data_IF_227939669939
#
_entry.id   IF_227939669939
#
_cell.length_a   1.000
_cell.length_b   1.000
_cell.length_c   1.000
_cell.angle_alpha   90.00
_cell.angle_beta   90.00
_cell.angle_gamma   90.00
#
_symmetry.space_group_name_H-M   'P 1'
#
loop_
_entity.id
_entity.type
_entity.pdbx_description
1 polymer ?
#
# COMPACT_ATOMS: atom_id res chain seq x y z
N UNK A 1 -64.13 -16.45 17.64
CA UNK A 1 -63.74 -15.11 18.99
C UNK A 1 -62.44 -15.71 18.77
N UNK A 2 -61.55 -14.63 18.97
CA UNK A 2 -60.03 -14.94 19.42
C UNK A 2 -59.51 -15.88 19.64
N UNK A 3 -58.11 -16.23 19.25
CA UNK A 3 -57.17 -16.21 20.10
C UNK A 3 -55.63 -16.22 18.99
N UNK A 4 -55.34 -14.83 18.58
CA UNK A 4 -54.20 -14.98 17.66
C UNK A 4 -53.02 -14.82 18.17
N UNK A 5 -52.25 -15.89 17.71
CA UNK A 5 -50.81 -16.19 18.41
C UNK A 5 -49.97 -14.85 17.66
N UNK A 6 -49.53 -14.77 18.89
CA UNK A 6 -48.77 -13.40 19.28
C UNK A 6 -47.09 -13.78 19.40
N UNK A 7 -46.55 -14.20 17.96
CA UNK A 7 -45.26 -14.61 18.11
C UNK A 7 -44.45 -13.17 17.97
N UNK A 8 -43.83 -12.95 18.78
CA UNK A 8 -43.20 -11.60 19.43
C UNK A 8 -41.84 -11.86 18.74
N UNK A 9 -41.46 -12.13 17.44
CA UNK A 9 -40.00 -11.88 16.90
C UNK A 9 -39.54 -10.53 17.55
N UNK A 10 -38.73 -10.52 18.87
CA UNK A 10 -37.92 -9.40 18.89
C UNK A 10 -36.28 -9.52 18.33
N UNK A 11 -36.16 -9.22 16.66
CA UNK A 11 -35.17 -9.15 16.29
C UNK A 11 -34.57 -8.03 16.96
N UNK A 12 -33.92 -8.49 18.30
CA UNK A 12 -33.15 -7.62 18.72
C UNK A 12 -31.85 -7.24 17.82
N UNK A 13 -32.19 -5.93 16.71
CA UNK A 13 -31.44 -5.24 15.81
C UNK A 13 -29.72 -5.16 16.33
N UNK A 14 -28.98 -6.37 16.80
CA UNK A 14 -28.06 -6.22 17.09
C UNK A 14 -27.51 -4.77 15.83
N UNK A 15 -27.57 -3.49 16.01
CA UNK A 15 -27.00 -3.03 15.78
C UNK A 15 -25.15 -2.69 15.82
N UNK A 16 -24.78 -3.88 15.32
CA UNK A 16 -23.09 -3.56 15.35
C UNK A 16 -23.21 -2.17 14.29
N UNK A 17 -22.28 -1.28 15.09
CA UNK A 17 -21.78 -0.28 14.82
C UNK A 17 -20.11 -0.74 14.85
N UNK A 18 -20.28 -1.35 13.84
CA UNK A 18 -18.64 -1.30 13.23
C UNK A 18 -17.98 -0.22 14.05
N UNK A 19 -17.19 0.00 14.94
CA UNK A 19 -15.90 1.05 14.83
C UNK A 19 -15.43 1.13 13.36
N UNK A 20 -15.40 2.03 13.15
CA UNK A 20 -14.43 2.62 12.00
C UNK A 20 -13.32 2.59 12.52
N UNK A 21 -12.03 1.37 11.63
CA UNK A 21 -10.81 1.85 12.03
C UNK A 21 -9.97 3.17 11.26
N UNK A 22 -8.93 3.43 11.83
CA UNK A 22 -8.30 4.33 11.38
C UNK A 22 -7.75 4.08 9.96
N UNK A 23 -7.94 2.76 9.44
CA UNK A 23 -7.53 2.02 7.89
C UNK A 23 -9.10 2.77 7.35
N UNK A 24 -10.03 2.67 7.85
CA UNK A 24 -11.27 2.82 7.10
C UNK A 24 -11.63 4.72 6.88
N UNK A 25 -10.76 5.17 7.80
CA UNK A 25 -10.59 7.05 6.96
C UNK A 25 -10.30 7.24 5.66
N UNK A 26 -10.87 8.44 5.24
CA UNK A 26 -10.72 8.73 3.91
C UNK A 26 -9.38 8.87 3.74
N UNK A 27 -8.41 8.39 2.89
CA UNK A 27 -7.28 9.21 2.26
C UNK A 27 -7.05 10.40 1.90
N UNK A 28 -5.93 11.16 2.13
CA UNK A 28 -5.88 12.99 1.98
C UNK A 28 -4.77 12.38 0.89
N UNK A 29 -5.09 13.35 -0.53
CA UNK A 29 -4.05 12.88 -1.13
C UNK A 29 -2.75 13.90 -0.76
N UNK A 30 -1.68 13.68 -0.83
CA UNK A 30 -0.22 14.66 -0.12
C UNK A 30 -0.25 16.23 -0.79
N UNK A 31 -0.86 16.44 -1.86
CA UNK A 31 -0.67 17.84 -2.36
C UNK A 31 -2.03 18.23 -1.91
N UNK A 32 -2.77 17.83 -1.19
CA UNK A 32 -4.73 18.92 0.00
C UNK A 32 -3.92 19.73 0.15
N UNK A 33 -2.41 19.54 1.30
CA UNK A 33 -2.01 20.66 1.69
C UNK A 33 -0.55 21.07 1.60
N UNK A 34 -0.21 20.82 0.15
CA UNK A 34 1.23 20.96 -0.57
C UNK A 34 2.38 20.70 0.65
N UNK A 35 1.90 19.16 1.49
CA UNK A 35 3.08 18.81 1.93
C UNK A 35 3.01 17.72 2.13
N UNK A 36 4.16 16.84 1.10
CA UNK A 36 4.13 15.33 1.38
C UNK A 36 4.70 15.18 2.57
N UNK A 37 3.73 14.38 3.26
CA UNK A 37 3.86 14.17 5.15
C UNK A 37 4.96 13.33 4.89
N UNK A 38 6.26 13.57 5.95
CA UNK A 38 7.47 13.35 5.77
C UNK A 38 7.25 12.49 6.45
N UNK A 39 7.82 10.95 6.11
CA UNK A 39 7.81 10.12 6.74
C UNK A 39 9.63 10.20 7.76
N UNK A 40 9.46 10.39 8.34
CA UNK A 40 11.26 10.61 9.24
C UNK A 40 11.55 9.46 8.98
N UNK A 41 13.07 9.52 8.69
CA UNK A 41 13.88 8.26 8.23
C UNK A 41 13.16 7.55 6.93
N UNK A 42 12.63 7.56 6.33
CA UNK A 42 12.16 7.33 4.78
C UNK A 42 13.24 6.91 3.81
N UNK A 43 13.83 7.51 3.82
CA UNK A 43 14.90 7.62 2.45
C UNK A 43 16.27 6.35 2.88
N UNK A 44 16.77 6.46 4.10
CA UNK A 44 17.57 5.58 4.68
C UNK A 44 16.99 4.33 4.66
N UNK A 45 15.77 4.17 5.36
CA UNK A 45 14.91 2.97 5.85
C UNK A 45 14.60 2.05 4.52
N UNK A 46 13.96 2.97 3.61
CA UNK A 46 13.57 2.13 2.17
C UNK A 46 14.43 1.71 1.70
N UNK A 47 15.53 2.70 1.50
CA UNK A 47 17.06 2.32 0.54
C UNK A 47 17.43 1.22 1.27
N UNK A 48 17.21 1.18 2.97
CA UNK A 48 17.84 -0.43 3.64
C UNK A 48 17.28 -1.40 3.10
N UNK A 49 15.74 -1.39 3.48
CA UNK A 49 14.81 -2.69 2.86
C UNK A 49 14.57 -2.83 1.38
N UNK A 50 14.95 -2.15 0.57
CA UNK A 50 15.08 -2.49 -0.43
C UNK A 50 16.49 -2.70 -1.01
N UNK A 51 17.69 -2.64 -0.52
CA UNK A 51 18.53 -2.87 -0.52
C UNK A 51 18.90 -4.48 -1.54
N UNK A 52 18.69 -5.19 -0.42
CA UNK A 52 19.22 -6.76 -1.23
C UNK A 52 18.68 -7.31 -1.87
N UNK A 53 16.86 -6.48 -2.35
CA UNK A 53 16.50 -7.05 -3.74
C UNK A 53 17.05 -6.13 -5.01
N UNK A 54 17.52 -4.92 -4.72
CA UNK A 54 17.89 -4.34 -5.82
C UNK A 54 19.26 -4.96 -6.08
N UNK A 55 20.32 -5.69 -5.19
CA UNK A 55 21.62 -5.69 -5.25
C UNK A 55 21.62 -7.44 -6.14
N UNK A 56 20.46 -8.16 -5.67
CA UNK A 56 20.21 -9.50 -6.12
C UNK A 56 19.89 -9.82 -7.11
N UNK A 57 18.17 -9.31 -7.16
CA UNK A 57 17.79 -8.88 -8.66
C UNK A 57 17.96 -9.09 -9.85
N UNK A 58 18.15 -10.36 -10.94
CA UNK A 58 18.71 -9.51 -12.14
C UNK A 58 17.98 -10.73 -13.30
N UNK A 59 17.91 -10.28 -14.82
CA UNK A 59 17.42 -10.95 -15.26
C UNK A 59 15.69 -11.27 -15.22
N UNK A 60 15.41 -9.35 -14.58
CA UNK A 60 14.13 -9.50 -14.67
C UNK A 60 13.54 -9.39 -16.07
N UNK A 61 12.27 -9.42 -16.45
CA UNK A 61 11.18 -9.68 -17.86
C UNK A 61 10.37 -9.02 -17.09
N UNK A 62 9.68 -8.11 -18.17
CA UNK A 62 9.94 -7.42 -19.33
C UNK A 62 11.07 -6.57 -18.87
N UNK A 63 12.68 -6.30 -20.03
CA UNK A 63 14.05 -5.64 -18.78
C UNK A 63 13.52 -4.77 -18.47
N UNK A 64 12.70 -3.80 -19.49
CA UNK A 64 12.85 -1.95 -18.97
C UNK A 64 11.35 -1.78 -18.23
N UNK A 65 11.20 -0.66 -18.16
CA UNK A 65 9.98 -0.35 -16.99
C UNK A 65 10.14 0.28 -15.61
N UNK A 66 8.72 0.19 -14.97
CA UNK A 66 8.43 0.79 -14.11
C UNK A 66 7.65 0.57 -13.13
N UNK A 67 8.10 -0.46 -11.58
CA UNK A 67 7.16 -0.94 -10.52
C UNK A 67 6.74 0.17 -9.68
N UNK A 68 5.49 0.47 -9.31
CA UNK A 68 5.08 1.96 -8.32
C UNK A 68 4.62 1.04 -7.33
N UNK A 69 5.06 1.05 -6.07
CA UNK A 69 3.93 0.83 -4.95
C UNK A 69 3.14 1.82 -4.36
N UNK A 70 2.15 1.70 -3.84
CA UNK A 70 1.36 2.80 -3.05
C UNK A 70 1.02 2.59 -1.55
N UNK A 71 1.21 3.03 -0.59
CA UNK A 71 1.33 2.20 0.46
C UNK A 71 0.53 2.82 1.31
N UNK A 72 -0.66 2.96 1.87
CA UNK A 72 -1.83 3.49 2.50
C UNK A 72 -1.09 3.52 3.96
N UNK A 73 -1.21 4.47 4.50
CA UNK A 73 -0.32 4.33 6.20
C UNK A 73 -1.59 5.43 7.02
N UNK A 74 -1.89 5.17 8.03
CA UNK A 74 -2.55 5.76 8.51
C UNK A 74 -1.95 6.54 9.45
N UNK A 75 -3.09 7.55 9.91
CA UNK A 75 -2.26 8.52 10.98
C UNK A 75 -1.40 8.03 12.16
N UNK A 76 -1.54 7.17 12.39
CA UNK A 76 -0.85 6.82 13.63
C UNK A 76 0.83 5.89 13.00
N UNK A 77 0.82 5.86 11.45
CA UNK A 77 1.65 5.19 11.47
C UNK A 77 1.93 3.37 11.28
N UNK A 78 0.29 3.11 11.13
CA UNK A 78 -0.30 1.67 10.77
C UNK A 78 -0.25 1.65 9.02
N UNK A 79 0.09 0.40 8.92
CA UNK A 79 -0.13 -0.25 7.15
C UNK A 79 -1.45 -0.46 7.44
N UNK A 80 -1.91 0.05 6.43
CA UNK A 80 -3.28 -0.38 6.11
C UNK A 80 -3.53 -1.04 4.79
N UNK A 81 -3.24 -0.87 3.70
CA UNK A 81 -2.96 -1.27 2.15
C UNK A 81 -2.05 -1.17 1.01
N UNK A 82 -1.98 -1.84 0.18
CA UNK A 82 -0.77 -1.99 -1.04
C UNK A 82 -1.35 -1.81 -2.01
N UNK A 83 -1.14 -0.94 -3.63
CA UNK A 83 -1.36 -1.35 -4.38
C UNK A 83 -0.43 -0.97 -5.43
N UNK A 84 -0.30 -1.85 -6.36
CA UNK A 84 0.92 -2.04 -7.05
C UNK A 84 0.74 -1.86 -8.41
N UNK A 85 1.18 -1.13 -9.37
CA UNK A 85 1.20 -0.74 -10.91
C UNK A 85 2.28 -1.55 -11.25
N UNK A 86 2.58 -1.56 -12.45
CA UNK A 86 3.47 -2.17 -13.52
C UNK A 86 3.56 -1.66 -14.99
N UNK A 87 4.65 -0.93 -15.23
CA UNK A 87 4.11 -0.27 -16.82
C UNK A 87 5.65 -0.74 -17.36
N UNK A 88 5.35 -1.38 -18.59
CA UNK A 88 6.73 -1.45 -19.53
C UNK A 88 7.48 0.04 -19.83
N UNK A 89 8.70 -0.20 -20.89
CA UNK A 89 9.01 1.29 -21.18
C UNK A 89 8.24 1.93 -22.39
N UNK A 90 6.99 1.19 -22.64
CA UNK A 90 6.31 1.69 -23.78
C UNK A 90 5.08 2.63 -23.04
N UNK A 91 5.51 2.63 -21.36
CA UNK A 91 4.08 2.97 -20.48
C UNK A 91 2.51 2.20 -20.91
N UNK A 92 2.49 0.60 -20.78
CA UNK A 92 1.85 -0.24 -21.52
C UNK A 92 1.87 -0.77 -20.01
N UNK A 93 0.56 -1.51 -19.38
CA UNK A 93 0.60 -2.26 -18.76
C UNK A 93 1.18 -3.74 -18.45
N UNK A 94 1.77 -3.84 -17.64
CA UNK A 94 2.60 -5.20 -17.57
C UNK A 94 2.92 -5.96 -16.29
N UNK A 95 3.88 -7.00 -16.72
CA UNK A 95 4.12 -8.19 -15.11
C UNK A 95 4.76 -8.29 -15.29
N UNK A 96 5.92 -8.02 -14.18
CA UNK A 96 7.61 -8.26 -14.49
C UNK A 96 7.97 -9.99 -13.66
N UNK A 97 7.89 -10.53 -14.34
CA UNK A 97 8.48 -12.17 -13.92
C UNK A 97 7.21 -12.71 -13.53
N UNK A 98 6.20 -12.57 -14.15
CA UNK A 98 5.36 -12.46 -14.41
C UNK A 98 4.26 -12.54 -13.35
N UNK A 99 4.25 -11.27 -12.82
CA UNK A 99 3.83 -11.01 -11.27
C UNK A 99 4.93 -11.56 -9.97
N UNK A 100 5.90 -12.36 -10.65
CA UNK A 100 6.44 -12.94 -9.29
C UNK A 100 6.81 -11.27 -8.70
N UNK A 101 7.79 -10.93 -8.94
CA UNK A 101 8.43 -9.26 -8.51
C UNK A 101 7.43 -8.73 -7.93
N UNK A 102 6.29 -8.41 -8.46
CA UNK A 102 5.64 -7.77 -7.73
C UNK A 102 5.28 -8.42 -6.18
N UNK A 103 5.05 -9.35 -6.01
CA UNK A 103 4.31 -10.43 -4.62
C UNK A 103 5.77 -9.98 -3.79
N UNK A 104 7.01 -10.42 -4.17
CA UNK A 104 8.40 -10.13 -3.66
C UNK A 104 8.52 -9.13 -3.14
N UNK A 105 8.12 -7.77 -3.80
CA UNK A 105 8.18 -6.69 -3.31
C UNK A 105 7.12 -5.92 -2.31
N UNK A 106 5.73 -6.24 -2.44
CA UNK A 106 4.73 -6.15 -1.66
C UNK A 106 5.09 -6.83 -0.25
N UNK A 107 5.80 -8.05 0.15
CA UNK A 107 5.96 -8.46 1.04
C UNK A 107 7.35 -7.99 1.80
N UNK A 108 7.86 -7.23 1.23
CA UNK A 108 9.29 -6.48 1.60
C UNK A 108 8.13 -4.96 2.13
N UNK A 109 7.76 -4.45 1.55
CA UNK A 109 6.94 -3.35 2.09
C UNK A 109 5.89 -3.45 2.64
N UNK A 110 4.87 -4.49 3.77
CA UNK A 110 4.74 -4.67 4.82
C UNK A 110 5.51 -5.19 5.46
N UNK A 111 6.62 -5.85 5.32
CA UNK A 111 7.46 -5.19 6.78
C UNK A 111 7.74 -4.22 7.02
N UNK A 112 7.40 -3.50 6.00
CA UNK A 112 7.86 -1.74 6.56
C UNK A 112 7.27 -1.53 8.14
N UNK A 113 7.60 -1.19 9.09
CA UNK A 113 7.02 -0.76 10.28
C UNK A 113 7.48 0.56 11.00
N UNK A 114 6.56 1.15 11.55
CA UNK A 114 7.37 2.32 12.90
C UNK A 114 7.47 3.16 11.82
N UNK A 115 6.23 3.62 11.01
CA UNK A 115 6.14 5.01 10.02
C UNK A 115 5.82 5.98 10.88
N UNK A 116 7.06 7.27 11.48
CA UNK A 116 6.63 8.07 12.37
C UNK A 116 5.59 9.07 11.16
N UNK A 117 4.74 9.40 11.33
CA UNK A 117 3.74 10.81 10.84
C UNK A 117 3.87 11.80 11.55
N UNK A 118 4.45 12.75 10.80
CA UNK A 118 4.47 14.35 10.92
C UNK A 118 2.84 15.09 11.04
N UNK A 119 1.67 14.17 10.27
CA UNK A 119 0.73 14.75 10.08
C UNK A 119 -0.80 13.68 11.18
N UNK A 120 -1.48 14.32 11.21
CA UNK A 120 -2.47 13.59 12.12
C UNK A 120 -3.72 12.85 10.87
N UNK A 121 -3.61 12.66 9.76
CA UNK A 121 -4.21 12.09 8.90
C UNK A 121 -4.02 11.19 8.15
N UNK A 122 -5.04 9.27 7.49
CA UNK A 122 -4.24 8.92 6.56
C UNK A 122 -3.59 9.03 5.62
N UNK A 123 -2.62 8.82 4.81
CA UNK A 123 -2.36 9.04 2.95
C UNK A 123 -1.13 8.02 2.74
N UNK A 124 -0.89 8.15 1.17
CA UNK A 124 -0.45 7.56 0.63
C UNK A 124 0.91 7.89 0.59
N UNK A 125 2.25 6.92 0.44
CA UNK A 125 3.49 6.98 0.04
C UNK A 125 3.76 6.43 -1.38
N UNK A 126 4.01 6.49 -2.00
CA UNK A 126 4.90 5.76 -3.59
C UNK A 126 6.24 5.42 -3.77
N UNK A 127 6.47 4.44 -3.73
CA UNK A 127 7.55 3.76 -3.70
C UNK A 127 8.00 3.16 -5.52
N UNK A 128 9.06 3.84 -6.02
CA UNK A 128 8.99 3.57 -7.46
C UNK A 128 10.02 3.17 -7.71
N UNK A 129 10.42 1.90 -8.30
CA UNK A 129 11.44 1.04 -8.81
C UNK A 129 11.64 1.32 -9.90
N UNK A 130 12.58 1.45 -10.94
CA UNK A 130 12.96 1.62 -12.14
C UNK A 130 13.46 0.24 -12.59
N UNK A 131 13.12 -0.48 -13.32
CA UNK A 131 13.77 -1.60 -13.91
C UNK A 131 14.28 -1.13 -15.35
N UNK A 132 15.81 -1.61 -15.90
CA UNK A 132 16.79 -1.13 -16.75
C UNK A 132 17.64 -2.09 -16.67
N UNK A 133 17.60 -2.88 -17.81
CA UNK A 133 18.42 -4.29 -18.93
C UNK A 133 18.39 -5.35 -17.84
N UNK A 134 16.65 -5.85 -17.40
CA UNK A 134 16.45 -6.97 -16.37
C UNK A 134 17.07 -6.60 -14.63
N UNK A 135 17.53 -5.32 -14.55
CA UNK A 135 17.72 -4.82 -13.31
C UNK A 135 17.25 -3.71 -12.44
N UNK A 136 16.75 -3.67 -11.52
CA UNK A 136 16.22 -3.02 -10.53
C UNK A 136 17.71 -1.85 -10.23
N UNK A 137 17.42 -0.17 -11.21
CA UNK A 137 18.27 0.67 -11.54
C UNK A 137 18.62 1.45 -10.04
N UNK A 138 17.38 2.12 -10.19
CA UNK A 138 16.92 3.17 -8.94
C UNK A 138 15.72 2.79 -8.35
N UNK A 139 15.21 3.34 -7.40
CA UNK A 139 14.23 3.31 -6.00
C UNK A 139 14.16 4.36 -5.57
N UNK A 140 12.49 4.97 -5.88
CA UNK A 140 12.17 6.87 -5.74
C UNK A 140 11.43 6.84 -4.80
#
# INVERSE_FOLDING_TARGET
>A
MKKLLTFITVFTFLSFSQEKTECDEQTIPYYTYGVNSRIQGEGPTLRNVFKDIQDSKTNIKPTNGFITLRLSISKTGKFCEIETFQIDEKYQNTEFNNGELKKELERIAVGLTNWKRDEDYKTYNLIRLKIKNGKIEEIF
#
